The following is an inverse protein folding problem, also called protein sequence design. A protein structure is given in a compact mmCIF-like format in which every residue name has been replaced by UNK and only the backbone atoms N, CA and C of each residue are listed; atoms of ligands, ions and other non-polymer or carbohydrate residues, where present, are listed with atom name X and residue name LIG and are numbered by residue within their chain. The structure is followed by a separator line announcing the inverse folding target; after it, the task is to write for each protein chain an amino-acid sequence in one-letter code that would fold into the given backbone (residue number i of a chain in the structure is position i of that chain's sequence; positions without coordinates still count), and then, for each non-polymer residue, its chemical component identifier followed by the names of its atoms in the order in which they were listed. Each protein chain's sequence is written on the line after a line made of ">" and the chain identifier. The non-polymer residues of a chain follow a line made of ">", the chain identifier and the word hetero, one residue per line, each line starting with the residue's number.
data_IF_018869245447
#
_entry.id   IF_018869245447
#
_cell.length_a   1.000
_cell.length_b   1.000
_cell.length_c   1.000
_cell.angle_alpha   90.00
_cell.angle_beta   90.00
_cell.angle_gamma   90.00
#
_symmetry.space_group_name_H-M   'P 1'
#
loop_
_entity.id
_entity.type
_entity.pdbx_description
1 polymer ?
#
# COMPACT_ATOMS: atom_id res chain seq x y z
N UNK A 1 -2.14 30.53 -44.30
CA UNK A 1 -1.48 29.85 -43.13
C UNK A 1 -0.71 28.57 -42.61
N UNK A 2 0.29 29.01 -43.05
CA UNK A 2 1.22 27.76 -42.58
C UNK A 2 1.06 26.99 -41.26
N UNK A 3 0.73 25.29 -41.86
CA UNK A 3 0.57 24.96 -40.55
C UNK A 3 1.83 24.91 -40.49
N UNK A 4 2.36 24.62 -39.26
CA UNK A 4 3.42 24.67 -37.94
C UNK A 4 4.08 22.83 -38.90
N UNK A 5 5.10 22.57 -39.51
CA UNK A 5 6.11 21.31 -39.45
C UNK A 5 5.71 20.54 -38.17
N UNK A 6 5.36 19.23 -38.13
CA UNK A 6 5.52 18.45 -36.91
C UNK A 6 6.96 18.50 -36.74
N UNK A 7 7.77 19.38 -35.58
CA UNK A 7 8.83 19.49 -35.26
C UNK A 7 9.26 17.69 -35.05
N UNK A 8 9.86 16.91 -35.23
CA UNK A 8 10.26 15.49 -34.76
C UNK A 8 10.68 15.68 -33.16
N UNK A 9 10.40 15.89 -32.11
CA UNK A 9 10.79 16.01 -30.55
C UNK A 9 12.21 15.26 -30.98
N UNK A 10 13.45 14.99 -30.49
CA UNK A 10 14.00 14.22 -30.31
C UNK A 10 13.76 13.09 -29.36
N UNK A 11 14.54 11.99 -29.54
CA UNK A 11 14.46 10.54 -28.61
C UNK A 11 14.79 10.89 -27.47
N UNK A 12 15.73 12.06 -27.65
CA UNK A 12 16.48 12.32 -25.94
C UNK A 12 15.06 13.01 -25.05
N UNK A 13 14.51 13.79 -25.27
CA UNK A 13 12.91 13.97 -24.62
C UNK A 13 11.90 13.38 -24.36
N UNK A 14 11.82 11.97 -25.34
CA UNK A 14 10.87 11.21 -24.72
C UNK A 14 11.17 10.17 -23.86
N UNK A 15 12.55 9.73 -24.02
CA UNK A 15 13.41 9.20 -22.97
C UNK A 15 13.44 9.75 -21.73
N UNK A 16 13.27 11.08 -21.19
CA UNK A 16 13.21 11.86 -20.17
C UNK A 16 11.88 11.72 -19.42
N UNK A 17 10.99 11.78 -20.99
CA UNK A 17 9.39 12.00 -19.96
C UNK A 17 8.67 10.58 -19.74
N UNK A 18 9.68 9.10 -19.95
CA UNK A 18 8.78 8.30 -19.81
C UNK A 18 9.86 7.25 -18.92
N UNK A 19 9.41 7.62 -17.68
CA UNK A 19 10.66 6.55 -16.59
C UNK A 19 10.78 5.15 -17.16
N UNK A 20 9.61 4.89 -17.49
CA UNK A 20 10.06 3.18 -17.91
C UNK A 20 9.30 3.03 -18.83
N UNK A 21 9.81 1.97 -20.09
CA UNK A 21 8.96 1.34 -21.37
C UNK A 21 8.19 0.52 -21.22
N UNK A 22 7.26 0.59 -22.29
CA UNK A 22 6.16 -0.41 -21.56
C UNK A 22 6.33 -1.80 -21.65
N UNK A 23 5.66 -2.61 -20.95
CA UNK A 23 6.04 -3.85 -20.66
C UNK A 23 4.26 -4.66 -20.28
N UNK A 24 4.65 -5.77 -20.01
CA UNK A 24 3.38 -6.73 -19.95
C UNK A 24 2.92 -6.39 -18.62
N UNK A 25 3.13 -5.48 -17.40
CA UNK A 25 3.08 -5.02 -16.31
C UNK A 25 2.67 -3.41 -15.94
N UNK A 26 3.53 -2.78 -16.86
CA UNK A 26 3.22 -1.31 -16.63
C UNK A 26 2.24 -0.42 -17.68
N UNK A 27 1.86 -1.11 -18.05
CA UNK A 27 0.68 -0.31 -19.25
C UNK A 27 -0.24 0.86 -18.54
N UNK A 28 -0.74 0.53 -17.02
CA UNK A 28 -1.26 1.75 -16.62
C UNK A 28 -0.70 2.81 -16.30
N UNK A 29 0.72 2.80 -15.51
CA UNK A 29 1.73 3.56 -15.46
C UNK A 29 2.02 4.58 -16.93
N UNK A 30 2.57 3.81 -17.72
CA UNK A 30 3.00 3.87 -19.10
C UNK A 30 1.69 4.96 -19.86
N UNK A 31 0.39 4.18 -19.93
CA UNK A 31 -0.72 5.09 -20.46
C UNK A 31 -0.39 6.41 -19.57
N UNK A 32 -0.56 6.43 -18.62
CA UNK A 32 -0.42 7.59 -17.46
C UNK A 32 0.48 8.87 -18.36
N UNK A 33 1.40 8.06 -18.33
CA UNK A 33 3.19 9.25 -18.90
C UNK A 33 2.92 9.97 -20.52
N UNK A 34 2.20 8.53 -21.29
CA UNK A 34 2.14 9.17 -22.63
C UNK A 34 1.42 10.06 -23.49
N UNK A 35 -0.24 9.56 -22.53
CA UNK A 35 -1.22 10.36 -23.00
C UNK A 35 -1.71 11.93 -22.89
N UNK A 36 -0.79 12.44 -21.59
CA UNK A 36 -0.58 13.78 -21.60
C UNK A 36 -0.07 14.17 -22.97
N UNK A 37 1.33 13.55 -23.24
CA UNK A 37 2.04 13.94 -24.13
C UNK A 37 1.76 14.24 -25.32
N UNK A 38 0.64 13.06 -25.70
CA UNK A 38 0.53 12.93 -26.98
C UNK A 38 -0.93 14.20 -27.12
N UNK A 39 -1.79 14.45 -26.03
CA UNK A 39 -2.49 15.51 -25.93
C UNK A 39 -1.81 16.72 -26.07
N UNK A 40 -0.37 17.34 -25.42
CA UNK A 40 -0.20 18.45 -25.82
C UNK A 40 0.51 18.47 -27.29
N UNK A 41 0.81 17.61 -27.92
CA UNK A 41 0.90 17.34 -29.41
C UNK A 41 0.01 17.58 -30.26
N UNK A 42 -1.41 17.41 -30.15
CA UNK A 42 -2.46 17.51 -31.03
C UNK A 42 -2.33 16.05 -32.03
N UNK A 43 -1.50 14.83 -31.43
CA UNK A 43 -1.60 13.94 -31.78
C UNK A 43 -2.48 12.91 -31.57
N UNK A 44 -2.86 13.22 -30.45
CA UNK A 44 -5.04 12.25 -30.05
C UNK A 44 -5.72 12.18 -31.06
N UNK A 45 -6.32 13.20 -31.92
CA UNK A 45 -6.81 13.24 -33.02
C UNK A 45 -6.78 12.48 -34.12
N UNK A 46 -5.38 11.36 -34.14
CA UNK A 46 -5.36 10.50 -35.16
C UNK A 46 -5.81 9.14 -34.42
N UNK A 47 -6.07 9.21 -33.12
CA UNK A 47 -6.08 7.99 -32.39
C UNK A 47 -7.55 7.46 -31.82
N UNK A 48 -8.22 9.00 -31.80
CA UNK A 48 -9.38 8.99 -31.56
C UNK A 48 -10.60 9.04 -32.78
N UNK A 49 -10.01 8.66 -33.93
CA UNK A 49 -11.10 8.59 -35.40
C UNK A 49 -11.52 9.80 -35.42
N UNK A 50 -11.01 11.15 -34.96
CA UNK A 50 -11.76 12.22 -35.18
C UNK A 50 -11.14 13.09 -36.05
N UNK A 51 -10.32 12.75 -36.81
CA UNK A 51 -9.33 13.45 -38.22
C UNK A 51 -9.04 12.15 -39.46
N UNK A 52 -10.01 11.20 -39.90
CA UNK A 52 -10.01 10.49 -40.94
C UNK A 52 -8.78 10.48 -42.21
N UNK A 53 -8.13 10.07 -42.72
CA UNK A 53 -7.46 10.30 -43.68
C UNK A 53 -7.78 10.73 -44.61
N UNK A 54 -7.36 12.04 -45.03
CA UNK A 54 -7.78 12.50 -46.56
C UNK A 54 -7.64 11.94 -47.35
N UNK A 55 -8.66 12.10 -48.71
CA UNK A 55 -8.06 11.25 -49.95
C UNK A 55 -6.75 11.67 -50.60
N UNK A 56 -5.95 10.29 -50.91
CA UNK A 56 -5.03 10.69 -51.62
C UNK A 56 -4.90 11.06 -52.55
N UNK A 57 -5.61 11.05 -53.30
CA UNK A 57 -5.99 11.71 -54.78
C UNK A 57 -6.89 12.74 -54.80
N UNK A 58 -6.71 13.88 -55.62
CA UNK A 58 -7.71 14.91 -55.59
C UNK A 58 -8.24 15.22 -57.37
N UNK A 59 -9.31 15.07 -57.41
CA UNK A 59 -9.45 15.75 -58.49
C UNK A 59 -9.54 17.12 -58.97
N UNK A 60 -8.80 17.70 -59.58
CA UNK A 60 -8.50 19.31 -60.74
C UNK A 60 -9.48 19.03 -61.91
N UNK A 61 -10.38 19.81 -62.04
CA UNK A 61 -11.04 20.39 -63.71
C UNK A 61 -10.20 21.65 -63.89
N UNK A 62 -9.78 21.24 -64.86
CA UNK A 62 -9.06 22.26 -65.46
C UNK A 62 -9.71 22.96 -67.11
N UNK A 63 -10.01 24.18 -66.80
CA UNK A 63 -10.93 24.70 -68.09
C UNK A 63 -9.95 24.87 -69.09
N UNK A 64 -9.95 23.62 -70.20
CA UNK A 64 -9.18 23.84 -71.45
C UNK A 64 -10.33 24.78 -72.66
N UNK A 65 -9.42 25.76 -73.10
CA UNK A 65 -10.01 26.67 -73.80
C UNK A 65 -9.19 25.78 -75.73
N UNK A 66 -10.39 25.05 -76.23
CA UNK A 66 -9.95 25.08 -77.75
C UNK A 66 -10.84 25.74 -78.58
N UNK A 67 -9.71 26.61 -78.87
CA UNK A 67 -9.96 27.23 -80.30
C UNK A 67 -9.88 26.84 -81.47
N UNK A 68 -10.84 26.15 -82.15
CA UNK A 68 -11.20 25.90 -82.86
C UNK A 68 -10.68 26.82 -84.09
N UNK A 69 -9.17 26.29 -85.30
CA UNK A 69 -9.14 26.82 -86.21
C UNK A 69 -10.36 26.46 -87.49
N UNK A 70 -10.79 27.13 -87.65
CA UNK A 70 -11.37 26.55 -88.82
C UNK A 70 -10.95 27.06 -90.59
N UNK A 71 -10.21 25.64 -91.04
CA UNK A 71 -9.84 26.34 -92.43
C UNK A 71 -11.21 27.20 -93.20
N UNK A 72 -10.43 28.64 -94.05
CA UNK A 72 -11.25 29.27 -94.52
C UNK A 72 -12.31 29.21 -95.36
N UNK A 73 -13.55 29.65 -94.81
CA UNK A 73 -14.89 29.21 -95.81
C UNK A 73 -15.85 30.03 -95.35
N UNK A 74 -15.94 31.71 -94.67
CA UNK A 74 -16.96 32.65 -94.83
C UNK A 74 -18.16 32.28 -93.74
N UNK A 75 -17.77 32.16 -92.79
CA UNK A 75 -19.34 33.19 -92.19
C UNK A 75 -18.36 33.29 -90.24
N UNK A 76 -17.92 34.67 -89.75
CA UNK A 76 -17.22 35.09 -88.59
C UNK A 76 -18.27 34.78 -87.60
N UNK A 77 -17.78 33.28 -86.63
CA UNK A 77 -18.44 33.10 -85.67
C UNK A 77 -17.19 32.52 -84.82
N UNK A 78 -16.38 33.18 -84.01
CA UNK A 78 -15.36 32.12 -83.65
C UNK A 78 -15.91 31.54 -82.46
N UNK A 79 -16.42 29.89 -82.45
CA UNK A 79 -16.84 29.11 -81.75
C UNK A 79 -15.58 28.82 -80.35
N UNK A 80 -15.92 29.57 -79.21
CA UNK A 80 -14.72 29.14 -78.33
C UNK A 80 -15.78 28.16 -77.67
N UNK A 81 -14.89 26.82 -77.92
CA UNK A 81 -15.97 25.89 -77.20
C UNK A 81 -14.99 25.46 -75.37
N UNK A 82 -15.63 25.50 -74.57
CA UNK A 82 -14.86 24.88 -73.53
C UNK A 82 -15.09 23.75 -72.67
N UNK A 83 -13.86 22.85 -72.73
CA UNK A 83 -14.02 21.71 -72.28
C UNK A 83 -13.47 21.65 -70.87
N UNK A 84 -13.63 20.96 -70.27
CA UNK A 84 -13.15 20.80 -69.32
C UNK A 84 -12.28 18.78 -68.80
N UNK A 85 -10.94 19.49 -68.70
CA UNK A 85 -10.35 18.16 -68.48
C UNK A 85 -9.94 17.96 -66.84
N UNK A 86 -9.98 16.61 -66.41
CA UNK A 86 -10.14 15.94 -64.95
C UNK A 86 -8.35 16.12 -64.77
N UNK A 87 -7.74 16.52 -64.44
CA UNK A 87 -6.55 15.68 -63.56
C UNK A 87 -6.20 15.47 -62.78
N UNK A 88 -5.80 14.01 -61.94
CA UNK A 88 -5.85 13.69 -60.68
C UNK A 88 -4.15 14.09 -60.30
N UNK A 89 -4.64 14.85 -59.12
CA UNK A 89 -3.35 15.34 -58.46
C UNK A 89 -3.53 14.74 -57.04
N UNK A 90 -2.05 14.51 -56.84
CA UNK A 90 -1.72 13.74 -55.17
C UNK A 90 -2.32 15.06 -54.05
N UNK A 91 -2.67 14.55 -53.15
CA UNK A 91 -3.33 15.38 -51.99
C UNK A 91 -2.08 15.91 -50.96
N UNK A 92 -2.00 17.33 -51.06
CA UNK A 92 -1.04 17.48 -49.69
C UNK A 92 -1.19 17.42 -48.63
N UNK A 93 -2.59 17.58 -48.34
CA UNK A 93 -2.93 17.54 -46.99
C UNK A 93 -2.68 15.53 -46.33
N UNK A 94 -2.87 14.66 -47.09
CA UNK A 94 -2.46 13.02 -47.34
C UNK A 94 -1.17 12.75 -46.55
N UNK A 95 -0.21 13.67 -47.48
CA UNK A 95 1.29 13.74 -47.36
C UNK A 95 1.09 14.19 -46.06
N UNK A 96 1.16 14.99 -45.60
CA UNK A 96 0.93 16.08 -43.86
C UNK A 96 0.36 15.18 -43.07
N UNK A 97 -0.55 14.53 -43.10
CA UNK A 97 -1.74 13.69 -42.29
C UNK A 97 -0.64 12.49 -41.97
N UNK A 98 0.16 11.94 -43.23
CA UNK A 98 0.88 10.47 -43.30
C UNK A 98 1.96 10.86 -42.24
N UNK A 99 2.25 12.12 -42.55
CA UNK A 99 3.61 12.57 -41.93
C UNK A 99 3.11 12.34 -39.95
N UNK A 100 2.18 13.08 -39.84
CA UNK A 100 1.94 12.84 -38.27
C UNK A 100 1.59 11.78 -38.01
N UNK A 101 0.99 10.60 -38.92
CA UNK A 101 0.69 9.58 -38.21
C UNK A 101 2.24 8.53 -37.72
N UNK A 102 3.01 8.90 -38.81
CA UNK A 102 4.40 8.21 -38.86
C UNK A 102 4.86 8.49 -37.83
N UNK A 103 5.14 10.11 -37.35
CA UNK A 103 5.32 10.59 -35.66
C UNK A 103 4.98 10.23 -35.01
N UNK A 104 3.82 10.41 -34.88
CA UNK A 104 2.95 8.94 -33.68
C UNK A 104 4.05 8.01 -33.45
N UNK A 105 3.42 6.88 -34.11
CA UNK A 105 4.09 5.58 -34.67
C UNK A 105 5.83 5.53 -34.11
N UNK A 106 6.25 6.14 -34.47
CA UNK A 106 8.10 6.35 -34.11
C UNK A 106 7.73 6.63 -32.18
N UNK A 107 7.07 8.21 -32.28
CA UNK A 107 6.86 8.41 -30.57
C UNK A 107 6.57 7.05 -29.90
N UNK A 108 5.52 6.59 -30.23
CA UNK A 108 4.77 4.96 -29.36
C UNK A 108 5.66 4.41 -28.80
N UNK A 109 6.61 3.68 -30.55
CA UNK A 109 7.60 2.41 -30.47
C UNK A 109 8.59 2.73 -29.70
N UNK A 110 8.98 4.17 -29.85
CA UNK A 110 10.34 4.42 -28.66
C UNK A 110 10.26 4.30 -27.34
N UNK A 111 8.81 4.38 -27.20
CA UNK A 111 8.68 3.89 -25.44
C UNK A 111 7.69 2.62 -25.07
N UNK A 112 8.53 1.75 -26.24
CA UNK A 112 7.94 0.28 -25.61
C UNK A 112 9.29 -0.36 -25.76
N UNK A 113 9.28 -1.61 -24.74
CA UNK A 113 10.26 -2.43 -24.61
C UNK A 113 10.81 -3.57 -25.85
N UNK A 114 11.54 -3.90 -25.93
CA UNK A 114 12.26 -5.02 -27.09
C UNK A 114 11.23 -6.25 -27.01
N UNK A 115 10.68 -6.84 -25.52
CA UNK A 115 9.68 -7.72 -25.86
C UNK A 115 8.52 -7.15 -26.43
N UNK A 116 8.05 -5.78 -26.05
CA UNK A 116 6.92 -5.52 -26.96
C UNK A 116 6.97 -5.40 -28.27
N UNK A 117 7.96 -4.78 -28.59
CA UNK A 117 8.36 -4.14 -30.07
C UNK A 117 8.01 -5.29 -30.89
N UNK A 118 9.15 -6.71 -30.94
CA UNK A 118 8.93 -8.20 -31.07
C UNK A 118 7.66 -8.50 -31.12
N UNK A 119 6.01 -8.11 -30.64
CA UNK A 119 5.26 -8.75 -30.77
C UNK A 119 4.13 -7.67 -31.56
N UNK A 120 4.77 -6.72 -31.95
CA UNK A 120 3.83 -5.62 -33.11
C UNK A 120 4.16 -5.90 -34.51
N UNK A 121 3.22 -5.79 -35.48
CA UNK A 121 3.37 -5.82 -36.83
C UNK A 121 4.15 -4.59 -37.27
N UNK A 122 4.94 -4.55 -37.89
CA UNK A 122 5.96 -3.20 -38.85
C UNK A 122 4.77 -2.20 -39.46
N UNK A 123 3.65 -2.88 -40.03
CA UNK A 123 2.93 -1.85 -41.35
C UNK A 123 1.75 -1.70 -40.59
N UNK A 124 1.24 -0.74 -38.78
CA UNK A 124 0.22 -0.64 -38.16
C UNK A 124 0.05 1.19 -38.32
N UNK A 125 -0.71 1.57 -38.42
CA UNK A 125 -1.03 3.17 -38.68
C UNK A 125 -1.18 3.20 -36.81
N UNK A 126 -0.95 4.57 -36.98
CA UNK A 126 -1.65 5.08 -35.43
C UNK A 126 -2.34 4.55 -34.85
N UNK A 127 -3.93 4.59 -35.26
CA UNK A 127 -4.70 4.25 -34.62
C UNK A 127 -4.94 2.81 -34.17
N UNK A 128 -4.21 1.87 -35.58
CA UNK A 128 -3.86 0.11 -35.33
C UNK A 128 -3.32 -0.13 -33.76
N UNK A 129 -2.18 0.78 -34.30
CA UNK A 129 -0.69 0.02 -33.33
C UNK A 129 -1.70 0.71 -31.84
N UNK A 130 -2.04 1.80 -31.20
CA UNK A 130 -2.53 2.26 -30.36
C UNK A 130 -3.91 1.50 -29.79
N UNK A 131 -4.66 0.92 -30.18
CA UNK A 131 -5.88 -0.07 -30.09
C UNK A 131 -4.86 -1.33 -29.76
N UNK A 132 -3.87 -2.26 -30.59
CA UNK A 132 -3.61 -3.21 -30.15
C UNK A 132 -2.94 -3.05 -28.76
N UNK A 133 -1.99 -2.48 -28.49
CA UNK A 133 -1.80 -2.09 -27.25
C UNK A 133 -2.12 -1.70 -25.89
N UNK A 134 -3.65 -0.89 -26.48
CA UNK A 134 -4.85 -0.75 -25.33
C UNK A 134 -5.40 -2.19 -24.84
N UNK A 135 -6.15 -3.42 -26.12
CA UNK A 135 -6.79 -4.36 -26.01
C UNK A 135 -5.55 -5.51 -25.01
N UNK A 136 -4.41 -5.35 -25.89
CA UNK A 136 -3.17 -6.58 -25.74
C UNK A 136 -3.20 -6.65 -23.87
N UNK A 137 -2.37 -4.84 -23.94
CA UNK A 137 -1.88 -5.40 -22.17
C UNK A 137 -2.85 -4.06 -21.17
N UNK A 138 -3.56 -3.64 -21.65
CA UNK A 138 -4.35 -3.28 -20.60
C UNK A 138 -5.37 -4.30 -19.59
N UNK A 139 -5.67 -5.26 -20.32
CA UNK A 139 -6.41 -6.93 -19.67
C UNK A 139 -5.13 -7.43 -18.77
N UNK A 140 -3.91 -7.56 -19.38
CA UNK A 140 -3.15 -8.25 -18.19
C UNK A 140 -2.75 -7.52 -17.11
N UNK A 141 -2.12 -6.08 -17.30
CA UNK A 141 -1.84 -5.37 -16.59
C UNK A 141 -2.94 -4.75 -15.39
N UNK A 142 -3.98 -5.13 -15.85
CA UNK A 142 -5.46 -5.07 -14.88
C UNK A 142 -5.81 -6.33 -14.18
N UNK A 143 -5.64 -7.38 -14.90
CA UNK A 143 -5.45 -9.01 -14.27
C UNK A 143 -4.80 -9.08 -13.17
N UNK A 144 -3.05 -8.49 -13.39
CA UNK A 144 -2.29 -8.50 -12.41
C UNK A 144 -2.29 -7.39 -11.40
N UNK A 145 -3.02 -6.42 -11.28
CA UNK A 145 -3.18 -5.43 -10.54
C UNK A 145 -4.36 -6.32 -9.50
N UNK A 146 -5.45 -6.60 -10.06
CA UNK A 146 -6.65 -7.70 -9.29
C UNK A 146 -6.00 -8.77 -8.85
N UNK A 147 -5.01 -9.59 -9.58
CA UNK A 147 -4.32 -10.67 -8.55
C UNK A 147 -3.42 -10.27 -7.34
N UNK A 148 -2.74 -9.18 -7.50
CA UNK A 148 -1.95 -8.51 -6.60
C UNK A 148 -2.73 -8.17 -5.38
N UNK A 149 -3.61 -7.42 -5.81
CA UNK A 149 -4.64 -6.87 -4.75
C UNK A 149 -5.57 -8.29 -3.80
N UNK A 150 -5.47 -9.28 -4.62
CA UNK A 150 -6.23 -10.40 -3.91
C UNK A 150 -5.35 -10.80 -2.81
N UNK A 151 -4.56 -10.73 -3.31
CA UNK A 151 -3.16 -12.27 -2.67
C UNK A 151 -2.71 -11.18 -1.65
N UNK A 152 -2.92 -9.65 -1.64
CA UNK A 152 -2.32 -8.40 -0.71
C UNK A 152 -3.65 -9.19 0.59
N UNK A 153 -4.88 -9.34 0.30
CA UNK A 153 -6.05 -9.37 1.15
C UNK A 153 -6.02 -11.17 1.60
N UNK A 154 -5.84 -12.37 0.72
CA UNK A 154 -5.71 -13.31 1.29
C UNK A 154 -4.42 -13.52 2.16
N UNK A 155 -3.56 -12.67 2.49
CA UNK A 155 -2.19 -13.28 2.97
C UNK A 155 -2.32 -13.79 4.84
N UNK A 156 -2.31 -14.81 4.68
CA UNK A 156 -2.17 -15.08 6.28
C UNK A 156 -0.77 -15.97 6.74
N UNK A 157 -0.65 -15.21 7.53
CA UNK A 157 0.51 -16.33 8.32
C UNK A 157 0.52 -17.96 8.19
N UNK A 158 -0.30 -18.46 8.29
CA UNK A 158 -0.58 -20.45 8.34
C UNK A 158 0.66 -20.64 9.46
N UNK A 159 1.33 -21.58 8.63
CA UNK A 159 2.81 -22.34 9.37
C UNK A 159 3.59 -21.49 8.99
N UNK A 160 3.88 -20.21 8.40
CA UNK A 160 5.23 -19.59 8.28
C UNK A 160 5.52 -18.71 9.34
N UNK A 161 6.46 -18.44 9.66
CA UNK A 161 7.13 -17.38 10.64
C UNK A 161 6.32 -15.93 10.42
N UNK A 162 6.31 -15.53 11.86
CA UNK A 162 6.17 -14.06 11.28
C UNK A 162 7.03 -13.20 10.35
N UNK A 163 7.84 -13.43 10.38
CA UNK A 163 9.38 -12.69 9.83
C UNK A 163 8.90 -12.77 8.21
N UNK A 164 9.15 -14.41 8.20
CA UNK A 164 8.75 -14.54 6.53
C UNK A 164 7.44 -13.95 6.12
N UNK A 165 5.85 -14.20 7.15
CA UNK A 165 4.85 -13.49 6.66
C UNK A 165 5.08 -12.18 6.15
N UNK A 166 5.42 -11.24 7.26
CA UNK A 166 5.66 -10.04 7.38
C UNK A 166 6.61 -9.48 5.69
N UNK A 167 7.41 -9.99 5.33
CA UNK A 167 8.07 -9.83 4.59
C UNK A 167 7.19 -10.58 3.39
N UNK A 168 6.51 -11.09 3.09
CA UNK A 168 5.58 -11.11 1.81
C UNK A 168 4.32 -10.28 1.71
N UNK A 169 3.79 -9.86 3.07
CA UNK A 169 3.45 -8.48 2.79
C UNK A 169 3.95 -7.42 2.06
N UNK A 170 4.93 -7.37 2.73
CA UNK A 170 6.27 -6.19 1.78
C UNK A 170 6.43 -5.91 0.64
N UNK A 171 6.56 -7.47 0.18
CA UNK A 171 6.68 -7.81 -1.21
C UNK A 171 5.47 -7.38 -2.19
N UNK A 172 4.42 -7.59 -1.74
CA UNK A 172 3.25 -7.75 -2.36
C UNK A 172 3.20 -6.37 -2.77
N UNK A 173 3.10 -5.13 -1.66
CA UNK A 173 2.95 -4.38 -1.40
C UNK A 173 3.90 -3.54 -1.88
N UNK A 174 5.20 -3.48 -2.49
CA UNK A 174 6.11 -3.54 -3.67
C UNK A 174 5.73 -3.85 -4.55
N UNK A 175 5.26 -4.63 -5.06
CA UNK A 175 4.67 -4.82 -6.27
C UNK A 175 3.42 -3.99 -6.74
N UNK A 176 2.36 -4.02 -5.66
CA UNK A 176 1.58 -2.60 -6.34
C UNK A 176 1.98 -1.64 -6.47
N UNK A 177 3.05 -1.05 -5.57
CA UNK A 177 3.58 0.09 -5.40
C UNK A 177 4.30 -0.38 -6.87
N UNK A 178 5.33 -0.81 -7.69
CA UNK A 178 5.52 -0.61 -8.95
C UNK A 178 4.39 -0.69 -9.85
N UNK A 179 3.46 -1.33 -9.63
CA UNK A 179 2.19 -0.71 -11.28
C UNK A 179 1.58 0.69 -11.15
N UNK A 180 1.70 1.16 -9.82
CA UNK A 180 1.48 2.28 -9.73
C UNK A 180 0.29 2.12 -8.70
N UNK A 181 0.18 1.85 -8.01
CA UNK A 181 -0.99 1.07 -6.95
C UNK A 181 -0.24 1.17 -5.32
N UNK A 182 0.67 2.25 -4.71
CA UNK A 182 1.04 1.85 -3.78
C UNK A 182 -0.21 1.89 -2.78
N UNK A 183 0.36 0.79 -1.67
CA UNK A 183 -0.57 0.24 -0.49
C UNK A 183 -0.24 1.40 0.81
N UNK A 184 -1.30 1.68 1.05
CA UNK A 184 -0.66 3.08 2.46
C UNK A 184 -0.13 1.97 3.40
N UNK A 185 0.52 2.59 4.29
CA UNK A 185 1.01 2.02 5.59
C UNK A 185 0.25 1.33 6.40
N UNK A 186 -0.93 2.33 7.18
CA UNK A 186 -2.30 1.67 7.70
C UNK A 186 -2.45 0.39 7.47
N UNK A 187 -2.68 0.26 5.77
CA UNK A 187 -3.69 -0.95 5.58
C UNK A 187 -2.65 -1.97 5.06
N UNK A 188 -1.30 -1.60 5.13
CA UNK A 188 -0.20 -2.82 4.82
C UNK A 188 -0.17 -3.17 6.78
N UNK A 189 -0.40 -2.57 7.84
CA UNK A 189 -0.62 -2.50 9.29
C UNK A 189 -1.56 -3.48 9.66
N UNK A 190 -2.87 -2.75 9.04
CA UNK A 190 -4.15 -3.61 9.32
C UNK A 190 -4.31 -5.05 8.57
N UNK A 191 -3.90 -5.65 7.38
CA UNK A 191 -3.65 -6.40 6.60
C UNK A 191 -2.81 -7.72 7.72
N UNK A 192 -1.48 -7.10 8.23
CA UNK A 192 -0.97 -8.02 9.17
C UNK A 192 -1.31 -8.75 10.23
N UNK A 193 -2.09 -7.30 10.92
CA UNK A 193 -2.41 -7.73 12.18
C UNK A 193 -3.76 -8.73 11.93
N UNK A 194 -4.51 -8.77 10.93
CA UNK A 194 -5.92 -9.26 10.64
C UNK A 194 -5.48 -11.02 10.14
N UNK A 195 -3.71 -10.97 9.77
CA UNK A 195 -3.47 -12.37 9.28
C UNK A 195 -2.87 -12.89 10.14
N UNK A 196 -2.01 -12.50 11.30
CA UNK A 196 -1.37 -13.17 12.48
C UNK A 196 -1.28 -14.18 13.54
N UNK A 197 -3.09 -14.62 13.18
CA UNK A 197 -3.81 -15.78 13.94
C UNK A 197 -4.12 -15.42 15.01
N UNK A 198 -4.95 -16.84 15.72
CA UNK A 198 -5.32 -16.44 17.00
C UNK A 198 -4.19 -16.20 18.24
N UNK A 199 -2.85 -16.67 18.06
CA UNK A 199 -2.18 -16.77 18.99
C UNK A 199 -1.43 -15.15 19.24
N UNK A 200 -2.12 -14.63 18.48
CA UNK A 200 -1.49 -13.25 18.58
C UNK A 200 -2.87 -11.95 19.10
N UNK A 201 -3.79 -12.61 19.01
CA UNK A 201 -4.89 -11.98 19.20
C UNK A 201 -4.69 -10.75 20.29
N UNK A 202 -4.60 -11.21 21.65
CA UNK A 202 -4.17 -10.12 22.35
C UNK A 202 -2.81 -9.26 22.10
N UNK A 203 -2.31 -9.60 21.35
CA UNK A 203 -1.13 -8.09 20.29
C UNK A 203 -1.53 -7.42 19.38
N UNK A 204 -2.89 -8.03 18.83
CA UNK A 204 -3.37 -7.38 18.29
C UNK A 204 -4.51 -6.57 18.51
N UNK A 205 -5.53 -6.87 19.65
CA UNK A 205 -6.28 -6.05 20.65
C UNK A 205 -5.34 -5.21 20.85
N UNK A 206 -3.94 -5.08 21.60
CA UNK A 206 -3.25 -4.21 22.26
C UNK A 206 -2.94 -3.01 21.45
N UNK A 207 -2.83 -3.40 20.09
CA UNK A 207 -2.05 -2.65 19.23
C UNK A 207 -3.38 -1.45 18.23
N UNK A 208 -4.60 -2.44 18.73
CA UNK A 208 -5.78 -2.05 17.63
C UNK A 208 -5.89 -0.61 18.55
N UNK A 209 -6.29 -0.67 19.93
CA UNK A 209 -6.45 0.35 21.10
C UNK A 209 -5.26 1.51 21.12
N UNK A 210 -4.29 1.66 20.77
CA UNK A 210 -3.05 2.42 20.30
C UNK A 210 -3.91 3.59 19.37
N UNK A 211 -3.99 4.91 19.70
CA UNK A 211 -4.20 6.12 19.31
C UNK A 211 -3.58 6.46 18.03
N UNK A 212 -2.63 5.49 17.19
CA UNK A 212 -1.74 5.79 16.65
C UNK A 212 -0.96 4.41 15.89
N UNK A 213 -1.60 3.87 15.03
CA UNK A 213 -0.87 2.42 14.19
C UNK A 213 0.51 2.60 14.45
N UNK A 214 1.35 1.90 14.23
CA UNK A 214 2.84 2.05 14.03
C UNK A 214 2.78 1.95 12.77
N UNK A 215 3.95 2.44 12.59
CA UNK A 215 4.45 2.27 11.22
C UNK A 215 4.66 0.43 11.24
N UNK A 216 4.39 0.46 9.11
CA UNK A 216 4.66 -1.21 8.99
C UNK A 216 6.20 -1.51 9.35
N UNK A 217 7.41 -0.81 9.39
CA UNK A 217 8.39 -0.95 9.58
C UNK A 217 8.77 -1.16 11.22
N UNK A 218 7.88 -0.43 11.49
CA UNK A 218 8.04 -0.85 13.49
C UNK A 218 7.59 -2.03 13.70
N UNK A 219 6.31 -2.38 12.87
CA UNK A 219 5.27 -3.85 13.14
C UNK A 219 6.58 -4.68 13.23
N UNK A 220 7.75 -4.49 12.07
CA UNK A 220 7.91 -5.90 11.87
C UNK A 220 9.29 -6.38 13.29
N UNK A 221 9.50 -5.42 13.74
CA UNK A 221 10.30 -5.50 15.12
C UNK A 221 9.47 -5.86 16.61
N UNK A 222 8.46 -5.31 16.52
CA UNK A 222 7.38 -5.61 17.90
C UNK A 222 6.77 -7.27 18.20
N UNK A 223 6.81 -7.90 16.70
CA UNK A 223 6.32 -9.24 17.22
C UNK A 223 7.56 -10.12 17.60
N UNK A 224 8.78 -10.17 16.91
CA UNK A 224 10.18 -10.19 17.82
C UNK A 224 10.05 -10.31 19.43
N UNK A 225 10.03 -8.88 19.55
CA UNK A 225 9.84 -8.82 21.06
C UNK A 225 8.35 -9.22 21.72
N UNK A 226 7.62 -9.41 21.55
CA UNK A 226 6.45 -10.57 22.15
C UNK A 226 7.23 -11.71 22.32
N UNK A 227 6.76 -12.06 21.23
CA UNK A 227 8.11 -13.83 21.12
C UNK A 227 8.88 -14.16 21.57
N UNK A 228 9.52 -13.15 21.74
CA UNK A 228 10.81 -12.92 22.68
C UNK A 228 10.49 -13.46 24.07
N UNK A 229 9.73 -12.23 24.56
CA UNK A 229 9.25 -12.03 25.95
C UNK A 229 7.96 -13.15 26.65
N UNK A 230 7.67 -13.19 25.04
CA UNK A 230 6.77 -15.36 25.41
C UNK A 230 7.54 -16.45 25.88
N UNK A 231 8.36 -16.33 24.66
CA UNK A 231 9.44 -17.64 25.38
C UNK A 231 10.01 -17.38 26.65
N UNK A 232 10.39 -15.75 26.68
CA UNK A 232 11.11 -15.86 28.40
C UNK A 232 9.97 -15.84 29.28
N UNK A 233 8.97 -15.62 29.22
CA UNK A 233 7.97 -15.89 30.42
C UNK A 233 7.55 -17.41 30.85
N UNK A 234 7.32 -17.95 29.28
CA UNK A 234 7.15 -19.46 29.72
C UNK A 234 8.25 -20.23 30.25
N UNK A 235 9.58 -19.86 29.86
CA UNK A 235 10.62 -20.21 30.44
C UNK A 235 10.53 -19.93 32.50
N UNK A 236 9.74 -18.79 32.96
CA UNK A 236 9.85 -18.34 34.16
C UNK A 236 8.42 -19.05 34.95
N UNK A 237 7.59 -20.35 34.28
CA UNK A 237 6.94 -21.11 35.34
C UNK A 237 7.53 -22.39 35.72
N UNK A 238 7.76 -22.24 36.92
CA UNK A 238 6.59 -23.42 37.66
C UNK A 238 5.91 -22.97 38.62
N UNK A 239 4.49 -23.04 38.47
CA UNK A 239 3.48 -23.26 39.39
C UNK A 239 2.73 -21.63 40.29
N UNK A 240 1.78 -21.76 40.17
CA UNK A 240 0.86 -21.25 40.67
C UNK A 240 0.40 -19.78 42.09
N UNK A 241 0.51 -18.84 41.15
CA UNK A 241 -0.30 -17.97 42.02
C UNK A 241 -0.99 -16.69 40.91
N UNK A 242 -1.83 -16.50 40.46
CA UNK A 242 -2.28 -15.16 40.15
C UNK A 242 -2.24 -14.25 40.72
N UNK A 243 -1.34 -13.48 41.18
CA UNK A 243 -1.47 -12.34 42.20
C UNK A 243 -1.14 -10.99 40.80
N UNK A 244 -2.44 -10.03 40.48
CA UNK A 244 -2.56 -9.34 39.33
C UNK A 244 -2.38 -7.85 40.03
N UNK A 245 -1.47 -7.50 40.27
CA UNK A 245 -1.82 -5.93 41.30
C UNK A 245 -2.09 -4.63 39.90
N UNK A 246 -3.90 -4.58 40.36
CA UNK A 246 -4.09 -3.35 39.14
C UNK A 246 -4.11 -2.30 40.63
N UNK A 247 -3.33 -1.43 39.73
CA UNK A 247 -2.82 0.00 40.30
C UNK A 247 -4.17 0.62 39.41
N UNK A 248 -4.75 0.91 40.71
CA UNK A 248 -6.31 2.01 40.39
C UNK A 248 -5.95 3.58 40.44
N UNK A 249 -5.95 3.84 39.04
CA UNK A 249 -5.69 5.52 39.35
C UNK A 249 -7.14 6.22 39.94
N UNK A 250 -7.19 6.39 41.04
CA UNK A 250 -8.25 7.43 41.06
C UNK A 250 -7.41 9.01 41.28
N UNK A 251 -7.95 9.53 40.18
CA UNK A 251 -7.91 11.37 39.79
C UNK A 251 -9.07 11.73 40.19
N UNK A 252 -9.62 12.31 40.97
CA UNK A 252 -10.68 13.18 41.05
C UNK A 252 -11.53 13.34 42.39
N UNK A 253 -11.20 13.90 43.30
CA UNK A 253 -12.02 15.02 44.32
C UNK A 253 -10.58 15.88 45.40
N UNK A 254 -10.30 16.67 45.23
CA UNK A 254 -11.67 18.05 45.41
C UNK A 254 -11.20 18.67 46.67
N UNK A 255 -10.39 19.78 46.49
CA UNK A 255 -10.16 20.79 47.59
C UNK A 255 -10.21 20.76 48.95
N UNK A 256 -9.06 21.14 49.86
CA UNK A 256 -9.40 21.91 51.04
C UNK A 256 -8.12 22.47 51.23
N UNK A 257 -8.15 23.92 51.41
CA UNK A 257 -7.23 25.03 51.43
C UNK A 257 -6.49 25.09 52.98
N UNK A 258 -5.32 25.00 53.23
CA UNK A 258 -4.34 25.92 54.53
C UNK A 258 -2.89 25.76 54.17
N UNK A 259 -2.64 26.88 54.33
CA UNK A 259 -1.05 27.87 53.78
C UNK A 259 -0.76 27.87 55.16
N UNK A 260 0.70 27.38 55.04
CA UNK A 260 2.00 28.15 56.14
C UNK A 260 2.87 27.82 55.24
N UNK A 261 3.45 29.14 54.94
CA UNK A 261 4.90 29.91 55.03
C UNK A 261 6.25 29.19 54.80
N UNK A 262 6.84 29.39 53.90
CA UNK A 262 8.33 29.49 53.90
C UNK A 262 8.71 29.54 54.45
N UNK A 263 9.84 29.16 55.58
CA UNK A 263 11.58 29.10 55.62
C UNK A 263 12.50 28.17 54.52
N UNK A 264 13.33 28.81 53.86
CA UNK A 264 14.45 29.02 53.43
C UNK A 264 15.49 27.35 53.31
N UNK A 265 16.39 27.25 51.72
CA UNK A 265 17.37 26.67 52.06
C UNK A 265 17.45 26.36 50.32
N UNK A 266 17.96 26.87 50.01
CA UNK A 266 19.12 26.64 48.10
C UNK A 266 20.14 25.23 48.64
N UNK A 267 19.63 24.56 47.28
CA UNK A 267 20.70 23.61 47.40
C UNK A 267 20.32 22.44 46.47
N UNK A 268 21.20 21.49 45.77
CA UNK A 268 21.35 21.05 44.40
C UNK A 268 21.73 19.69 44.61
N UNK A 269 20.92 18.42 44.15
CA UNK A 269 21.73 17.32 43.73
C UNK A 269 22.35 15.92 44.88
N UNK A 270 21.93 14.79 44.47
CA UNK A 270 23.08 14.09 44.71
C UNK A 270 22.72 13.50 46.15
N UNK A 271 22.96 11.53 45.70
CA UNK A 271 22.14 10.34 46.84
C UNK A 271 22.94 10.53 48.07
N UNK A 272 22.44 10.00 49.30
CA UNK A 272 22.75 9.05 50.23
C UNK A 272 21.94 7.31 49.91
N UNK A 273 23.07 6.39 49.67
CA UNK A 273 22.86 5.37 49.88
C UNK A 273 21.35 4.98 51.12
N UNK A 274 20.71 4.19 51.39
CA UNK A 274 20.03 4.12 52.65
C UNK A 274 20.98 3.34 54.06
N UNK A 275 21.57 4.16 55.27
CA UNK A 275 21.80 2.98 56.08
C UNK A 275 20.45 1.90 56.65
N UNK A 276 21.14 1.13 56.90
CA UNK A 276 20.36 -0.04 57.60
C UNK A 276 19.70 0.89 58.58
N UNK A 277 18.16 0.34 58.82
CA UNK A 277 17.26 0.35 60.03
C UNK A 277 16.31 -0.77 60.11
N UNK A 278 16.55 -2.22 61.39
CA UNK A 278 16.06 -2.30 61.92
C UNK A 278 14.85 -2.12 62.24
N UNK A 279 13.78 -1.79 61.32
CA UNK A 279 12.44 -1.55 61.64
C UNK A 279 11.49 -2.85 62.41
N UNK A 280 11.82 -2.94 64.31
CA UNK A 280 10.61 -3.85 64.75
C UNK A 280 9.24 -2.89 64.17
N UNK A 281 8.61 -3.66 63.32
CA UNK A 281 7.17 -3.91 62.09
C UNK A 281 6.20 -4.05 63.92
N UNK A 282 6.25 -3.50 64.69
CA UNK A 282 4.33 -3.93 65.43
C UNK A 282 3.48 -4.02 64.99
N UNK A 283 3.55 -5.81 64.28
CA UNK A 283 2.80 -5.96 63.39
C UNK A 283 1.71 -6.54 65.08
N UNK A 284 0.13 -5.63 65.01
CA UNK A 284 -1.03 -6.06 65.70
C UNK A 284 -1.43 -7.49 64.86
N UNK A 285 -0.95 -8.09 66.20
CA UNK A 285 -0.98 -10.01 65.83
C UNK A 285 -2.59 -9.94 65.89
N UNK A 286 -3.40 -9.81 65.14
CA UNK A 286 -5.17 -11.00 65.06
C UNK A 286 -5.08 -12.16 65.66
N UNK A 287 -5.13 -12.12 67.04
CA UNK A 287 -5.44 -13.41 67.39
C UNK A 287 -6.80 -14.33 66.17
N UNK A 288 -6.19 -15.54 65.64
CA UNK A 288 -7.23 -15.98 64.95
C UNK A 288 -8.13 -16.89 66.04
N UNK A 289 -9.41 -16.47 65.31
CA UNK A 289 -10.77 -16.69 65.77
C UNK A 289 -11.04 -18.52 65.04
N UNK A 290 -11.54 -19.60 65.71
CA UNK A 290 -11.68 -20.90 65.12
C UNK A 290 -13.19 -20.58 64.74
N UNK A 291 -12.72 -21.03 63.54
CA UNK A 291 -14.38 -21.32 63.01
C UNK A 291 -15.07 -22.50 63.12
N UNK A 292 -14.77 -23.11 64.17
CA UNK A 292 -15.26 -24.84 64.55
C UNK A 292 -15.95 -23.88 66.07
N UNK A 293 -15.35 -23.91 67.11
CA UNK A 293 -15.47 -23.67 68.42
C UNK A 293 -15.83 -21.72 68.52
N UNK A 294 -15.39 -21.06 67.73
CA UNK A 294 -15.92 -19.50 68.07
C UNK A 294 -14.80 -18.65 69.05
N UNK A 295 -13.65 -19.85 69.51
CA UNK A 295 -12.70 -19.43 70.26
C UNK A 295 -11.47 -18.87 69.92
N UNK A 296 -11.20 -17.76 70.36
CA UNK A 296 -9.86 -17.16 70.32
C UNK A 296 -8.35 -17.95 70.43
N UNK A 297 -7.36 -17.81 69.84
CA UNK A 297 -6.09 -18.44 69.78
C UNK A 297 -5.86 -19.60 69.13
N UNK A 298 -6.47 -20.23 67.77
CA UNK A 298 -6.44 -21.39 67.57
C UNK A 298 -7.31 -21.39 65.79
N UNK A 299 -6.86 -21.86 65.02
CA UNK A 299 -7.31 -22.45 63.45
C UNK A 299 -8.64 -23.20 63.71
N UNK A 300 -9.39 -23.69 62.56
CA UNK A 300 -10.00 -24.84 62.82
C UNK A 300 -9.45 -26.77 62.52
N UNK A 301 -8.16 -26.55 61.92
CA UNK A 301 -7.34 -27.67 62.11
C UNK A 301 -6.87 -27.85 63.34
N UNK A 302 -6.52 -27.13 64.22
CA UNK A 302 -5.94 -26.88 65.48
C UNK A 302 -7.39 -26.72 67.08
N UNK A 303 -8.60 -27.50 66.73
CA UNK A 303 -9.40 -27.04 67.32
C UNK A 303 -9.63 -28.37 68.05
N UNK A 304 -9.76 -28.30 69.46
CA UNK A 304 -9.87 -29.57 70.09
C UNK A 304 -11.00 -30.24 71.22
N UNK A 305 -12.11 -29.21 69.69
CA UNK A 305 -13.26 -29.65 69.99
C UNK A 305 -13.82 -30.21 68.69
N UNK A 306 -12.84 -30.02 67.47
CA UNK A 306 -13.12 -30.71 66.02
C UNK A 306 -13.11 -32.43 66.33
N UNK A 307 -13.66 -33.25 66.23
CA UNK A 307 -13.91 -34.30 65.96
C UNK A 307 -12.71 -34.79 64.92
N UNK A 308 -12.69 -34.08 64.27
CA UNK A 308 -11.45 -34.73 62.71
C UNK A 308 -9.98 -34.49 63.37
N UNK A 309 -9.79 -33.80 64.62
CA UNK A 309 -8.80 -33.44 65.08
C UNK A 309 -8.45 -34.29 66.21
N UNK A 310 -9.19 -35.15 66.54
CA UNK A 310 -8.95 -36.09 67.59
C UNK A 310 -7.87 -37.14 67.50
N UNK A 311 -8.27 -37.82 66.11
CA UNK A 311 -7.30 -38.84 65.54
C UNK A 311 -5.73 -38.74 64.96
N UNK A 312 -5.51 -36.97 65.18
CA UNK A 312 -4.32 -36.68 65.05
C UNK A 312 -3.42 -36.00 66.43
N UNK A 313 -4.05 -36.03 67.29
CA UNK A 313 -3.60 -35.94 68.20
C UNK A 313 -3.13 -37.11 69.43
N UNK A 314 -3.41 -38.32 69.14
CA UNK A 314 -3.40 -39.74 69.34
C UNK A 314 -1.70 -39.39 68.56
N UNK A 315 -1.59 -39.46 67.63
CA UNK A 315 -0.97 -39.49 66.63
C UNK A 315 0.51 -39.15 66.97
N UNK A 316 0.47 -37.89 67.65
CA UNK A 316 1.68 -36.79 67.93
C UNK A 316 1.93 -37.75 69.33
N UNK A 317 1.78 -37.82 70.31
CA UNK A 317 1.87 -38.31 71.46
C UNK A 317 2.64 -39.43 71.56
N UNK A 318 2.15 -40.85 70.61
CA UNK A 318 3.05 -42.19 70.15
C UNK A 318 4.39 -41.53 69.43
N UNK A 319 4.62 -40.29 69.00
CA UNK A 319 5.89 -40.00 68.49
C UNK A 319 6.34 -39.21 69.40
N UNK A 320 6.18 -39.02 70.55
CA UNK A 320 7.11 -38.55 71.93
C UNK A 320 7.47 -39.22 72.43
N UNK A 321 6.65 -40.67 73.07
CA UNK A 321 7.23 -41.66 73.55
C UNK A 321 8.08 -42.08 72.94
N UNK A 322 8.65 -42.27 72.17
CA UNK A 322 9.71 -43.26 71.21
C UNK A 322 10.99 -42.59 70.89
N UNK A 323 11.02 -41.42 71.22
CA UNK A 323 12.14 -40.54 71.24
C UNK A 323 13.11 -40.29 72.47
#
# INVERSE_FOLDING_TARGET
>A
MDQPTPSLLSSSFLSQLISQKLNHSNYLIWKRQIVPFIKSHKLYEHVDGTTPAPPKYIIREVKKTVVGDEAAGASAGSEVRIEYETLTENNPEYELWLAHNQSFVAYITSTLSEEVLGSIDDDLTAMELWTTLATTYSQVSEARFLQLRRQFQDIKRGTRTVLEYLNEIKNVSDQLAAIGHPVNDKDKVQQALSGLGTEFDIFCTALEVLPILPSFEDLKAKPFQHEASRVQRQNLIPCNSHNVLITGTHALQGNHTHPWTSQTGMGRGILPTPPGMNATSATSRRVPTCFYCNKKGHVKSECWHNPQNKHNQVRRENKAAAG
#
